data_IF_848442457595
#
_entry.id   IF_848442457595
#
_cell.length_a   1.000
_cell.length_b   1.000
_cell.length_c   1.000
_cell.angle_alpha   90.00
_cell.angle_beta   90.00
_cell.angle_gamma   90.00
#
_symmetry.space_group_name_H-M   'P 1'
#
loop_
_entity.id
_entity.type
_entity.pdbx_description
1 polymer ?
#
# COMPACT_ATOMS: atom_id res chain seq x y z
N UNK A 1 1.49 18.69 10.32
CA UNK A 1 1.81 18.24 9.00
C UNK A 1 1.55 16.83 8.57
N UNK A 2 1.07 17.25 7.37
CA UNK A 2 0.47 15.90 6.71
C UNK A 2 0.64 14.65 6.96
N UNK A 3 0.56 13.51 7.26
CA UNK A 3 1.04 11.85 7.16
C UNK A 3 0.62 11.98 5.64
N UNK A 4 1.82 11.58 5.02
CA UNK A 4 2.38 10.56 3.54
C UNK A 4 1.87 9.27 3.54
N UNK A 5 1.24 9.29 2.38
CA UNK A 5 1.28 8.00 2.08
C UNK A 5 1.45 7.59 0.25
N UNK A 6 2.45 6.69 0.43
CA UNK A 6 2.63 5.63 -0.72
C UNK A 6 1.67 4.45 -1.68
N UNK A 7 1.27 5.00 -2.78
CA UNK A 7 0.18 4.02 -3.61
C UNK A 7 1.34 3.13 -4.23
N UNK A 8 1.14 2.07 -4.30
CA UNK A 8 1.85 1.48 -5.46
C UNK A 8 0.50 0.44 -6.10
N UNK A 9 0.38 0.73 -7.12
CA UNK A 9 -1.11 -0.13 -7.89
C UNK A 9 -0.66 0.26 -9.87
N UNK A 10 -0.21 -0.74 -9.94
CA UNK A 10 -0.49 -0.87 -11.64
C UNK A 10 -1.62 -0.44 -12.69
N UNK A 11 -3.46 -0.21 -12.04
CA UNK A 11 -4.71 -0.20 -12.42
C UNK A 11 -5.02 1.11 -11.95
N UNK A 12 -4.76 2.04 -13.35
CA UNK A 12 -5.04 3.27 -13.11
C UNK A 12 -5.96 3.98 -12.51
N UNK A 13 -7.16 3.20 -12.70
CA UNK A 13 -8.90 3.87 -12.48
C UNK A 13 -8.28 3.54 -10.37
N UNK A 14 -8.41 2.30 -10.21
CA UNK A 14 -7.73 2.13 -8.62
C UNK A 14 -6.92 3.17 -7.97
N UNK A 15 -5.97 3.29 -8.87
CA UNK A 15 -4.94 4.73 -8.27
C UNK A 15 -5.25 5.39 -8.11
N UNK A 16 -6.11 5.83 -9.14
CA UNK A 16 -6.46 7.58 -9.05
C UNK A 16 -7.59 7.60 -7.82
N UNK A 17 -8.54 6.60 -7.85
CA UNK A 17 -9.51 6.51 -6.93
C UNK A 17 -8.46 6.58 -5.30
N UNK A 18 -7.95 5.71 -4.90
CA UNK A 18 -7.17 5.36 -4.33
C UNK A 18 -6.28 6.99 -3.42
N UNK A 19 -6.22 7.21 -4.68
CA UNK A 19 -5.33 8.81 -4.43
C UNK A 19 -6.01 10.06 -4.21
N UNK A 20 -7.43 9.98 -4.74
CA UNK A 20 -8.35 11.22 -4.79
C UNK A 20 -8.81 10.95 -3.19
N UNK A 21 -8.74 9.39 -2.46
CA UNK A 21 -9.73 9.67 -1.55
C UNK A 21 -8.84 9.93 -0.14
N UNK A 22 -7.36 9.07 -0.23
CA UNK A 22 -6.47 10.10 0.38
C UNK A 22 -6.50 11.21 0.70
N UNK A 23 -6.40 12.12 -0.40
CA UNK A 23 -6.25 13.70 -0.39
C UNK A 23 -7.33 14.36 0.15
N UNK A 24 -8.55 13.39 0.10
CA UNK A 24 -9.48 13.78 0.44
C UNK A 24 -9.59 13.74 2.11
N UNK A 25 -9.04 12.84 2.44
CA UNK A 25 -8.71 12.70 4.24
C UNK A 25 -7.47 13.44 4.54
N UNK A 26 -7.00 14.16 4.05
CA UNK A 26 -6.10 14.99 4.50
C UNK A 26 -4.42 14.48 4.27
N UNK A 27 -4.12 13.45 3.18
CA UNK A 27 -2.98 12.88 3.48
C UNK A 27 -1.86 13.60 2.17
N UNK A 28 -0.90 13.71 2.03
CA UNK A 28 -0.37 13.91 1.20
C UNK A 28 0.18 12.70 0.67
N UNK A 29 -0.20 12.12 -0.96
CA UNK A 29 0.56 11.12 -1.48
C UNK A 29 1.06 11.15 -2.61
N UNK A 30 2.13 9.90 -2.53
CA UNK A 30 2.45 9.60 -3.85
C UNK A 30 2.58 8.30 -4.63
N UNK A 31 2.02 8.04 -5.65
CA UNK A 31 1.92 7.20 -6.37
C UNK A 31 2.74 6.58 -7.26
N UNK A 32 2.91 5.23 -7.16
CA UNK A 32 3.78 4.43 -8.30
C UNK A 32 3.11 3.24 -8.79
N UNK A 33 3.81 2.71 -9.86
CA UNK A 33 2.57 2.03 -11.08
C UNK A 33 3.55 0.23 -10.24
N UNK A 34 4.62 0.15 -10.26
CA UNK A 34 5.25 -1.02 -10.01
C UNK A 34 6.37 -1.18 -8.89
N UNK A 35 6.14 -2.84 -8.32
CA UNK A 35 7.28 -2.78 -7.27
C UNK A 35 8.88 -2.49 -7.24
N UNK A 36 9.58 -2.14 -8.72
CA UNK A 36 10.57 -1.53 -8.24
C UNK A 36 10.36 -0.01 -8.28
N UNK A 37 9.08 0.37 -8.75
CA UNK A 37 9.26 1.61 -8.16
C UNK A 37 9.23 1.83 -7.09
N UNK A 38 8.14 0.99 -6.43
CA UNK A 38 7.72 1.25 -4.89
C UNK A 38 8.86 0.96 -4.00
N UNK A 39 10.10 0.14 -4.48
CA UNK A 39 11.16 -0.06 -3.91
C UNK A 39 11.79 1.06 -3.77
N UNK A 40 11.90 2.06 -4.81
CA UNK A 40 13.07 3.01 -5.00
C UNK A 40 12.47 4.29 -4.18
N UNK A 41 11.20 4.36 -4.80
CA UNK A 41 10.61 5.60 -3.48
C UNK A 41 10.53 5.27 -2.49
N UNK A 42 10.11 4.11 -1.97
CA UNK A 42 10.23 4.34 -0.67
C UNK A 42 11.72 4.25 0.20
N UNK A 43 12.59 3.59 -0.54
CA UNK A 43 13.76 4.16 -0.17
C UNK A 43 14.82 5.77 -0.07
N UNK A 44 13.92 6.03 -1.01
CA UNK A 44 14.74 8.00 -1.12
C UNK A 44 13.77 8.23 0.38
N UNK A 45 12.63 8.20 0.37
CA UNK A 45 11.39 9.22 0.88
C UNK A 45 10.87 8.46 2.27
N UNK A 46 10.68 9.74 3.26
CA UNK A 46 9.82 8.77 4.40
C UNK A 46 8.56 8.97 3.94
N UNK A 47 7.80 8.04 4.70
CA UNK A 47 5.90 7.70 4.53
C UNK A 47 5.80 7.12 5.96
N UNK A 48 4.49 7.33 5.91
CA UNK A 48 3.89 7.09 7.34
C UNK A 48 2.98 5.37 7.46
N UNK A 49 2.77 5.67 5.87
CA UNK A 49 1.80 4.34 5.53
C UNK A 49 2.11 4.36 3.76
N UNK A 50 1.74 2.90 3.63
CA UNK A 50 2.14 2.29 2.19
C UNK A 50 0.92 1.46 1.80
N UNK A 51 0.44 1.49 0.80
CA UNK A 51 -0.98 0.86 0.25
C UNK A 51 -0.63 0.59 -0.80
N UNK A 52 -0.56 -1.19 -1.27
CA UNK A 52 -0.07 -1.37 -2.76
C UNK A 52 -0.74 -2.49 -2.66
N UNK A 53 -0.65 -3.17 -4.20
CA UNK A 53 -1.18 -4.12 -4.75
C UNK A 53 -0.43 -5.22 -4.60
N UNK A 54 -1.03 -6.43 -4.34
CA UNK A 54 0.16 -7.60 -4.31
C UNK A 54 0.51 -8.00 -5.80
N UNK A 55 -0.32 -7.95 -6.64
CA UNK A 55 -0.19 -8.02 -8.19
C UNK A 55 0.34 -7.40 -8.84
N UNK A 56 1.62 -6.63 -8.93
CA UNK A 56 1.96 -5.58 -10.13
C UNK A 56 2.93 -6.39 -10.80
N UNK A 57 3.22 -5.81 -12.28
CA UNK A 57 4.74 -5.80 -13.26
C UNK A 57 5.89 -5.62 -12.51
N UNK A 58 6.90 -6.20 -13.11
CA UNK A 58 8.31 -6.22 -12.43
C UNK A 58 8.87 -6.76 -10.88
N UNK A 59 7.94 -6.67 -9.99
CA UNK A 59 8.02 -6.96 -8.64
C UNK A 59 6.61 -7.02 -8.19
N UNK A 60 6.41 -7.74 -7.40
CA UNK A 60 4.97 -8.17 -7.08
C UNK A 60 4.95 -7.53 -5.37
N UNK A 61 4.30 -6.97 -4.69
CA UNK A 61 4.04 -6.31 -3.50
C UNK A 61 4.50 -7.26 -2.36
N UNK A 62 4.30 -8.54 -2.51
CA UNK A 62 4.79 -9.06 -1.28
C UNK A 62 6.48 -9.29 -1.31
N UNK A 63 7.06 -9.58 -2.60
CA UNK A 63 8.29 -9.13 -2.30
C UNK A 63 9.06 -7.98 -2.33
N UNK A 64 7.96 -7.13 -2.70
CA UNK A 64 8.51 -5.97 -2.17
C UNK A 64 8.96 -5.36 -0.92
N UNK A 65 7.67 -5.95 -0.04
CA UNK A 65 7.27 -5.58 1.51
C UNK A 65 8.47 -6.37 2.24
N UNK A 66 8.94 -7.75 1.36
CA UNK A 66 9.77 -8.45 1.98
C UNK A 66 11.23 -7.75 1.96
N UNK A 67 11.64 -7.49 0.98
CA UNK A 67 12.79 -6.44 0.69
C UNK A 67 12.72 -5.05 1.50
N UNK A 68 11.89 -4.36 1.62
CA UNK A 68 11.92 -3.45 2.42
C UNK A 68 12.54 -3.79 3.82
N UNK A 69 11.77 -4.46 4.66
CA UNK A 69 11.56 -5.26 5.68
C UNK A 69 13.39 -5.42 5.95
N UNK A 70 13.91 -6.20 4.80
CA UNK A 70 15.50 -6.46 4.84
C UNK A 70 16.54 -5.35 4.76
N UNK A 71 15.65 -4.19 4.26
CA UNK A 71 16.35 -2.72 4.28
C UNK A 71 16.26 -2.15 5.75
N UNK A 72 15.81 -2.65 6.48
CA UNK A 72 15.42 -2.13 7.63
C UNK A 72 13.96 -0.67 7.97
N UNK A 73 13.57 -0.78 6.91
CA UNK A 73 12.11 0.33 6.63
C UNK A 73 11.13 -0.72 7.29
N UNK A 74 10.43 0.08 8.13
CA UNK A 74 10.07 -0.61 9.20
C UNK A 74 8.06 0.53 8.91
N UNK A 75 7.93 1.07 7.77
CA UNK A 75 6.49 1.60 7.64
C UNK A 75 5.63 0.63 7.64
N UNK A 76 4.21 0.57 7.91
CA UNK A 76 3.50 -0.02 7.95
C UNK A 76 3.02 -0.30 6.53
N UNK A 77 2.28 -1.42 5.92
CA UNK A 77 2.34 -1.78 4.85
C UNK A 77 0.60 -2.72 4.40
N UNK A 78 -0.20 -1.74 4.11
CA UNK A 78 -1.32 -2.36 3.87
C UNK A 78 -1.55 -2.78 2.27
N UNK A 79 -1.96 -4.43 2.18
CA UNK A 79 -1.98 -4.35 0.94
C UNK A 79 -3.88 -4.89 0.26
N UNK A 80 -3.76 -4.66 -1.14
CA UNK A 80 -4.94 -5.05 -1.94
C UNK A 80 -4.45 -5.90 -2.67
N UNK A 81 -5.69 -6.96 -2.89
CA UNK A 81 -5.26 -8.10 -3.73
C UNK A 81 -6.95 -8.61 -4.30
N UNK A 82 -6.32 -9.29 -5.22
CA UNK A 82 -8.01 -10.36 -6.23
C UNK A 82 -7.29 -11.34 -5.30
N UNK A 83 -6.50 -12.15 -4.82
CA UNK A 83 -6.12 -13.45 -4.68
C UNK A 83 -7.01 -13.73 -4.09
N UNK A 84 -6.80 -15.13 -3.69
CA UNK A 84 -8.09 -15.75 -3.00
C UNK A 84 -7.36 -16.00 -1.43
N UNK A 85 -8.28 -16.43 -0.45
CA UNK A 85 -8.01 -16.21 0.18
C UNK A 85 -6.67 -17.48 1.02
N UNK A 86 -6.68 -18.27 0.67
CA UNK A 86 -5.50 -19.52 0.19
C UNK A 86 -4.36 -18.87 0.41
N UNK A 87 -3.91 -18.02 -1.26
CA UNK A 87 -3.04 -17.38 -1.39
C UNK A 87 -2.17 -16.43 -0.50
N UNK A 88 -3.40 -15.69 -0.15
CA UNK A 88 -3.51 -14.48 0.91
C UNK A 88 -2.73 -15.30 2.42
N UNK A 89 -2.67 -16.16 2.61
CA UNK A 89 -2.13 -16.94 3.92
C UNK A 89 -0.72 -17.28 4.02
N UNK A 90 -0.30 -17.13 2.64
CA UNK A 90 1.17 -17.69 2.58
C UNK A 90 1.90 -16.20 2.72
N UNK A 91 1.54 -15.15 2.65
CA UNK A 91 2.22 -13.58 2.47
C UNK A 91 1.42 -12.89 3.67
N UNK A 92 0.24 -13.05 4.57
CA UNK A 92 -0.12 -12.23 5.12
C UNK A 92 0.85 -11.70 6.44
N UNK A 93 1.33 -12.55 6.60
CA UNK A 93 2.63 -11.68 7.91
C UNK A 93 3.33 -10.53 7.47
N UNK A 94 3.41 -10.50 6.31
CA UNK A 94 4.64 -9.40 5.49
C UNK A 94 3.76 -8.16 5.57
N UNK A 95 2.30 -7.87 6.13
CA UNK A 95 1.52 -6.70 5.57
C UNK A 95 0.57 -6.76 7.36
N UNK A 96 0.53 -5.26 7.37
CA UNK A 96 -0.10 -4.78 8.92
C UNK A 96 -1.70 -5.41 8.63
N UNK A 97 -1.99 -5.12 7.18
CA UNK A 97 -3.55 -5.61 6.89
C UNK A 97 -3.75 -5.98 5.19
N UNK A 98 -4.58 -7.02 5.05
CA UNK A 98 -4.47 -7.24 3.77
C UNK A 98 -6.44 -7.10 3.63
N UNK A 99 -6.79 -6.27 2.03
CA UNK A 99 -8.30 -6.42 1.76
C UNK A 99 -8.27 -7.14 0.37
N UNK A 100 -9.11 -7.56 0.62
CA UNK A 100 -9.64 -8.24 -1.15
C UNK A 100 -10.60 -7.31 -1.75
N UNK A 101 -9.83 -6.96 -3.08
CA UNK A 101 -10.77 -6.27 -4.28
C UNK A 101 -12.06 -7.54 -4.92
N UNK A 102 -12.87 -6.70 -4.77
CA UNK A 102 -12.76 -4.89 -4.68
C UNK A 102 -13.29 -4.71 -3.71
N UNK A 103 -12.12 -3.76 -2.73
CA UNK A 103 -12.30 -3.16 -1.75
C UNK A 103 -13.28 -2.11 -1.32
N UNK A 104 -13.34 -1.98 -0.25
CA UNK A 104 -14.65 -0.96 0.35
C UNK A 104 -13.76 -0.24 0.55
N UNK A 105 -13.16 0.66 -0.10
CA UNK A 105 -12.98 2.37 0.61
C UNK A 105 -12.85 2.97 1.24
N UNK A 106 -14.33 2.81 2.09
CA UNK A 106 -14.09 3.73 3.43
C UNK A 106 -13.99 2.73 4.39
N UNK A 107 -14.32 1.57 4.32
CA UNK A 107 -13.45 0.45 5.39
C UNK A 107 -12.08 0.78 5.45
N UNK A 108 -11.49 1.06 3.89
CA UNK A 108 -9.95 0.71 4.31
C UNK A 108 -9.26 2.35 4.80
N UNK A 109 -10.30 3.39 4.21
CA UNK A 109 -9.72 4.33 5.06
C UNK A 109 -10.09 5.22 6.46
N UNK A 110 -11.12 4.32 6.70
CA UNK A 110 -11.29 4.13 8.52
C UNK A 110 -10.22 3.87 9.03
N UNK A 111 -10.14 2.62 8.59
CA UNK A 111 -8.28 1.86 9.21
C UNK A 111 -7.32 2.41 9.04
N UNK A 112 -7.27 3.41 7.76
CA UNK A 112 -6.30 4.31 7.76
C UNK A 112 -6.01 5.02 8.42
N UNK A 113 -7.56 5.92 8.69
CA UNK A 113 -7.27 6.57 9.74
C UNK A 113 -7.17 6.63 11.00
N UNK A 114 -7.63 5.81 11.90
CA UNK A 114 -7.48 4.93 13.12
C UNK A 114 -6.02 4.85 13.46
N UNK A 115 -5.47 3.76 12.41
CA UNK A 115 -3.50 3.72 11.82
C UNK A 115 -2.93 5.06 12.18
N UNK A 116 -2.90 6.02 11.41
CA UNK A 116 -2.70 7.56 11.40
C UNK A 116 -2.74 8.47 12.66
N UNK A 117 -3.79 8.03 13.75
CA UNK A 117 -3.91 8.77 14.71
C UNK A 117 -5.00 9.72 14.36
N UNK A 118 -5.93 9.56 13.74
CA UNK A 118 -7.13 10.76 13.05
C UNK A 118 -8.14 10.04 14.10
#
# INVERSE_FOLDING_TARGET
>A
MAKRILIAEDERETRELLTSIATLHGYEVKSVTDGVDLLTVAAAEKFDLIITDLMMPNLNGASAAEIMKMQGNSTPVIALTALSCHDVKAVQDKFTRIYSKPCNVTELFEYVDSLMGK
#
